data_IF_232205259047
#
_entry.id   IF_232205259047
#
_cell.length_a   1.000
_cell.length_b   1.000
_cell.length_c   1.000
_cell.angle_alpha   90.00
_cell.angle_beta   90.00
_cell.angle_gamma   90.00
#
_symmetry.space_group_name_H-M   'P 1'
#
loop_
_entity.id
_entity.type
_entity.pdbx_description
1 polymer ?
#
# COMPACT_ATOMS: atom_id res chain seq x y z
N UNK A 1 -13.72 -27.47 -34.66
CA UNK A 1 -13.91 -27.02 -33.81
C UNK A 1 -11.80 -26.74 -32.97
N UNK A 2 -10.83 -25.35 -33.40
CA UNK A 2 -10.09 -25.37 -33.08
C UNK A 2 -10.71 -24.30 -31.28
N UNK A 3 -10.17 -25.39 -30.61
CA UNK A 3 -10.17 -24.92 -29.08
C UNK A 3 -9.17 -23.24 -28.71
N UNK A 4 -9.18 -22.48 -28.71
CA UNK A 4 -8.39 -21.25 -28.27
C UNK A 4 -8.33 -20.91 -26.75
N UNK A 5 -7.16 -21.84 -26.02
CA UNK A 5 -6.93 -21.33 -24.81
C UNK A 5 -6.48 -19.80 -24.92
N UNK A 6 -7.04 -19.14 -24.02
CA UNK A 6 -6.63 -17.40 -23.65
C UNK A 6 -5.46 -17.17 -23.04
N UNK A 7 -4.65 -16.78 -23.83
CA UNK A 7 -3.36 -16.46 -23.35
C UNK A 7 -3.47 -15.13 -22.05
N UNK A 8 -3.59 -15.67 -20.74
CA UNK A 8 -4.22 -14.61 -19.71
C UNK A 8 -2.43 -14.28 -19.45
N UNK A 9 -2.36 -12.53 -19.89
CA UNK A 9 -1.48 -11.97 -18.95
C UNK A 9 -1.56 -11.53 -17.73
N UNK A 10 -0.66 -12.05 -17.15
CA UNK A 10 -0.66 -11.35 -15.63
C UNK A 10 0.16 -10.15 -15.70
N UNK A 11 -0.45 -9.08 -14.80
CA UNK A 11 0.21 -7.98 -14.66
C UNK A 11 0.60 -7.58 -13.43
N UNK A 12 1.76 -7.35 -12.68
CA UNK A 12 1.78 -7.38 -11.63
C UNK A 12 2.32 -5.49 -11.58
N UNK A 13 1.17 -4.96 -11.04
CA UNK A 13 1.51 -3.21 -10.65
C UNK A 13 1.81 -2.60 -9.20
N UNK A 14 3.22 -3.20 -9.13
CA UNK A 14 3.79 -1.98 -7.78
C UNK A 14 3.52 -0.53 -7.61
N UNK A 15 2.92 -0.04 -6.54
CA UNK A 15 2.87 1.00 -6.06
C UNK A 15 4.06 1.49 -5.14
N UNK A 16 4.87 2.02 -5.54
CA UNK A 16 5.86 2.67 -4.68
C UNK A 16 5.41 4.28 -4.41
N UNK A 17 4.77 4.42 -2.61
CA UNK A 17 4.94 5.34 -1.74
C UNK A 17 6.36 6.41 -1.25
N UNK A 18 7.25 6.69 -2.04
CA UNK A 18 8.42 7.25 -1.74
C UNK A 18 7.94 8.66 -0.83
N UNK A 19 7.97 8.21 0.69
CA UNK A 19 8.43 9.32 1.35
C UNK A 19 9.97 9.61 1.40
N UNK A 20 10.23 11.07 1.47
CA UNK A 20 11.70 11.21 1.70
C UNK A 20 11.94 11.34 3.00
N UNK A 21 12.86 10.83 2.97
CA UNK A 21 13.64 11.07 4.57
C UNK A 21 15.57 11.15 4.49
N UNK A 22 15.99 12.21 5.12
CA UNK A 22 17.12 12.73 4.25
C UNK A 22 18.36 12.48 5.48
N UNK A 23 19.20 11.35 5.49
CA UNK A 23 19.90 10.83 6.20
C UNK A 23 21.28 11.87 6.37
N UNK A 24 21.20 12.14 8.14
CA UNK A 24 22.20 12.70 8.57
C UNK A 24 23.03 11.77 10.22
N UNK A 25 24.60 11.31 9.29
CA UNK A 25 25.19 10.97 10.02
C UNK A 25 26.12 12.03 11.13
N UNK A 26 25.41 11.58 12.50
CA UNK A 26 26.90 12.13 13.60
C UNK A 26 26.39 11.93 15.27
N UNK A 27 27.10 10.86 15.97
CA UNK A 27 26.04 10.95 16.97
C UNK A 27 26.87 12.15 18.64
N UNK A 28 25.72 11.68 19.19
CA UNK A 28 26.06 11.73 20.54
C UNK A 28 25.02 11.92 22.04
N UNK A 29 25.02 11.00 22.73
CA UNK A 29 24.73 10.89 24.05
C UNK A 29 23.00 11.08 24.96
N UNK A 30 22.52 10.39 25.63
CA UNK A 30 21.28 10.10 26.30
C UNK A 30 20.87 10.68 27.14
N UNK A 31 19.94 11.69 26.38
CA UNK A 31 18.84 12.38 27.65
C UNK A 31 17.31 11.97 27.58
N UNK A 32 17.03 11.25 28.97
CA UNK A 32 15.77 10.84 28.97
C UNK A 32 15.14 11.80 29.00
N UNK A 33 13.57 11.88 27.66
CA UNK A 33 12.16 12.51 27.68
C UNK A 33 12.00 12.42 26.49
N UNK A 34 10.70 11.68 26.36
CA UNK A 34 9.65 11.72 25.75
C UNK A 34 9.96 11.51 24.33
N UNK A 35 11.08 10.68 23.54
CA UNK A 35 11.05 10.43 21.58
C UNK A 35 10.32 9.52 21.78
N UNK A 36 9.01 9.53 21.21
CA UNK A 36 8.67 8.81 20.36
C UNK A 36 9.01 8.83 18.95
N UNK A 37 10.43 8.77 18.38
CA UNK A 37 10.85 9.02 17.38
C UNK A 37 12.30 7.65 17.28
N UNK A 38 11.84 6.85 17.70
CA UNK A 38 12.48 5.90 17.50
C UNK A 38 13.54 5.82 16.00
N UNK A 39 14.47 5.87 16.26
CA UNK A 39 15.20 5.96 15.61
C UNK A 39 15.48 4.60 14.27
N UNK A 40 14.42 4.84 13.10
CA UNK A 40 14.51 4.14 11.90
C UNK A 40 16.10 3.58 12.25
N UNK A 41 16.64 2.86 12.71
CA UNK A 41 17.40 1.62 12.61
C UNK A 41 17.07 0.51 13.38
N UNK A 42 17.23 -0.61 12.66
CA UNK A 42 17.48 -1.94 11.99
C UNK A 42 16.16 -2.54 13.09
N UNK A 43 15.09 -1.96 13.57
CA UNK A 43 13.75 -1.97 14.14
C UNK A 43 12.77 -2.67 12.48
N UNK A 44 12.75 -3.50 12.21
CA UNK A 44 11.96 -3.80 11.23
C UNK A 44 10.95 -2.92 10.57
N UNK A 45 10.77 -3.01 9.53
CA UNK A 45 9.61 -2.12 8.98
C UNK A 45 8.36 -2.65 9.56
N UNK A 46 7.53 -1.67 10.13
CA UNK A 46 6.09 -1.98 10.83
C UNK A 46 5.46 -2.14 9.43
N UNK A 47 4.79 -3.70 9.09
CA UNK A 47 3.62 -4.03 8.41
C UNK A 47 2.81 -3.54 7.81
N UNK A 48 2.04 -2.51 9.43
CA UNK A 48 1.03 -1.81 9.40
C UNK A 48 1.09 -0.73 8.76
N UNK A 49 2.37 -0.01 9.17
CA UNK A 49 2.31 1.26 8.84
C UNK A 49 3.29 1.90 7.76
N UNK A 50 2.54 2.63 6.45
CA UNK A 50 2.82 2.61 5.34
C UNK A 50 3.71 3.75 5.12
N UNK A 51 3.26 4.70 5.99
CA UNK A 51 3.67 6.35 5.98
C UNK A 51 4.65 6.74 6.85
N UNK A 52 4.61 5.63 7.49
CA UNK A 52 6.11 5.87 8.84
C UNK A 52 6.07 6.93 9.84
N UNK A 53 4.21 7.36 10.20
CA UNK A 53 4.35 7.85 11.07
C UNK A 53 4.25 7.40 12.88
N UNK A 54 4.02 5.99 12.85
CA UNK A 54 4.03 5.37 13.87
C UNK A 54 2.82 5.10 14.37
N UNK A 55 1.71 4.56 13.24
CA UNK A 55 0.13 3.99 13.57
C UNK A 55 0.10 3.19 12.39
N UNK A 56 -0.33 1.90 12.54
CA UNK A 56 -0.89 1.31 11.52
C UNK A 56 -2.06 1.81 10.57
N UNK A 57 -1.74 1.81 9.42
CA UNK A 57 -2.82 1.65 8.40
C UNK A 57 -3.40 0.17 7.78
N UNK A 58 -4.66 1.03 7.48
CA UNK A 58 -5.72 -0.20 6.05
C UNK A 58 -5.44 -0.09 5.01
N UNK A 59 -4.85 -1.14 4.38
CA UNK A 59 -5.49 -0.91 2.31
C UNK A 59 -6.18 -2.24 2.45
N UNK A 60 -7.19 -2.12 1.47
CA UNK A 60 -7.82 -3.02 0.40
C UNK A 60 -8.16 -2.86 -0.49
N UNK A 61 -8.49 -3.89 -1.44
CA UNK A 61 -9.60 -4.12 -2.62
C UNK A 61 -10.62 -3.44 -2.63
N UNK A 62 -11.38 -2.47 -3.24
CA UNK A 62 -12.82 -2.15 -3.46
C UNK A 62 -13.29 -2.85 -4.61
N UNK A 63 -14.30 -3.47 -4.88
CA UNK A 63 -15.42 -3.06 -6.37
C UNK A 63 -16.73 -2.35 -6.50
N UNK A 64 -16.93 -1.23 -6.59
CA UNK A 64 -17.65 -0.41 -5.95
C UNK A 64 -18.63 -1.04 -7.29
N UNK A 65 -20.30 -0.47 -6.90
CA UNK A 65 -21.19 -1.23 -8.02
C UNK A 65 -21.79 0.05 -7.65
N UNK A 66 -22.29 0.46 -9.25
CA UNK A 66 -23.30 1.68 -9.07
C UNK A 66 -24.53 1.39 -9.43
N UNK A 67 -25.79 1.54 -8.96
CA UNK A 67 -27.27 1.47 -9.26
C UNK A 67 -27.38 1.82 -11.29
N UNK A 68 -26.58 2.66 -11.46
CA UNK A 68 -26.88 2.61 -12.68
C UNK A 68 -26.38 2.47 -13.96
N UNK A 69 -24.81 1.97 -13.52
CA UNK A 69 -23.49 1.90 -14.30
C UNK A 69 -23.66 0.73 -14.37
N UNK A 70 -23.99 -0.41 -13.06
CA UNK A 70 -23.10 -1.89 -12.65
C UNK A 70 -22.39 -1.45 -11.79
N UNK A 71 -21.48 -2.95 -12.31
CA UNK A 71 -19.99 -2.56 -11.67
C UNK A 71 -18.68 -1.76 -12.22
N UNK A 72 -18.34 -0.99 -11.44
CA UNK A 72 -16.93 0.32 -12.06
C UNK A 72 -15.85 0.07 -11.58
N UNK A 73 -15.14 0.24 -12.21
CA UNK A 73 -13.55 -0.50 -11.87
C UNK A 73 -12.87 -0.75 -10.34
N UNK A 74 -12.16 -1.11 -10.51
CA UNK A 74 -11.48 -1.87 -9.07
C UNK A 74 -10.93 -0.57 -8.68
N UNK A 75 -10.45 -0.42 -7.52
CA UNK A 75 -10.02 0.57 -6.74
C UNK A 75 -8.91 -0.06 -5.63
N UNK A 76 -7.67 0.52 -5.46
CA UNK A 76 -7.10 0.45 -4.01
C UNK A 76 -7.08 1.21 -3.12
N UNK A 77 -7.90 1.46 -2.14
CA UNK A 77 -7.85 2.58 -0.69
C UNK A 77 -6.91 1.75 0.09
N UNK A 78 -6.22 3.20 0.65
CA UNK A 78 -5.72 3.13 1.88
C UNK A 78 -6.06 4.28 3.34
N UNK A 79 -6.30 3.66 4.09
CA UNK A 79 -6.84 4.29 4.94
C UNK A 79 -5.52 4.75 6.21
N UNK A 80 -4.85 5.86 6.33
CA UNK A 80 -4.47 6.30 7.38
C UNK A 80 -4.80 5.85 8.82
N UNK A 81 -4.14 5.58 9.52
CA UNK A 81 -4.20 5.64 11.37
C UNK A 81 -3.21 7.12 11.81
N UNK A 82 -3.82 6.68 13.38
CA UNK A 82 -3.37 7.68 13.95
C UNK A 82 -3.67 7.77 15.11
N UNK A 83 -3.38 8.65 16.00
CA UNK A 83 -3.74 8.82 17.70
C UNK A 83 -5.54 8.29 18.17
N UNK A 84 -6.10 8.69 16.98
CA UNK A 84 -7.38 8.16 17.48
C UNK A 84 -7.82 6.93 16.48
N UNK A 85 -6.89 5.80 15.96
CA UNK A 85 -7.06 5.07 14.71
C UNK A 85 -7.43 5.78 13.73
N UNK A 86 -8.01 5.02 12.40
CA UNK A 86 -8.23 5.33 11.15
C UNK A 86 -8.95 6.37 11.45
N UNK A 87 -7.83 7.39 10.34
CA UNK A 87 -9.18 8.58 9.87
C UNK A 87 -9.38 8.24 7.83
N UNK A 88 -10.61 8.43 8.03
CA UNK A 88 -11.43 8.35 6.63
C UNK A 88 -10.81 9.47 5.98
N UNK A 89 -10.88 10.42 6.33
CA UNK A 89 -10.50 11.86 5.96
C UNK A 89 -9.14 11.54 4.83
N UNK A 90 -8.21 11.14 5.97
CA UNK A 90 -6.87 11.19 5.74
C UNK A 90 -6.56 9.84 5.02
N UNK A 91 -6.60 9.20 3.59
CA UNK A 91 -6.94 8.13 2.31
C UNK A 91 -6.03 8.72 1.38
N UNK A 92 -5.90 7.56 0.28
CA UNK A 92 -5.18 7.14 -0.54
C UNK A 92 -5.97 6.39 -1.28
N UNK A 93 -7.14 7.10 -2.76
CA UNK A 93 -7.15 5.87 -3.51
C UNK A 93 -6.88 6.01 -4.67
N UNK A 94 -6.47 4.46 -5.16
CA UNK A 94 -5.61 4.50 -6.59
C UNK A 94 -7.06 3.82 -7.74
N UNK A 95 -6.67 4.55 -8.34
CA UNK A 95 -8.00 4.17 -9.42
C UNK A 95 -7.35 3.02 -9.86
N UNK A 96 -8.12 1.64 -9.99
CA UNK A 96 -7.43 0.70 -11.09
C UNK A 96 -7.45 1.00 -12.75
N UNK A 97 -6.84 0.72 -13.65
CA UNK A 97 -7.59 0.52 -14.92
C UNK A 97 -8.17 -0.36 -14.47
N UNK A 98 -9.45 -0.80 -15.63
CA UNK A 98 -10.48 -1.52 -16.06
C UNK A 98 -10.05 -3.10 -15.47
N UNK A 99 -9.26 -3.44 -14.92
CA UNK A 99 -9.16 -4.63 -14.32
C UNK A 99 -9.14 -4.97 -12.46
N UNK A 100 -9.70 -6.18 -12.82
CA UNK A 100 -9.64 -6.69 -10.99
C UNK A 100 -8.31 -6.88 -10.56
N UNK A 101 -8.12 -6.27 -9.15
CA UNK A 101 -7.40 -7.00 -8.33
C UNK A 101 -7.53 -8.23 -7.19
N UNK A 102 -6.60 -8.89 -7.61
CA UNK A 102 -6.81 -10.44 -7.59
C UNK A 102 -5.94 -11.09 -6.48
N UNK A 103 -6.01 -12.02 -5.56
CA UNK A 103 -5.34 -12.60 -4.49
C UNK A 103 -5.04 -11.94 -3.45
N UNK A 104 -3.94 -11.61 -2.49
CA UNK A 104 -3.66 -11.03 -1.40
C UNK A 104 -2.95 -9.89 -1.11
N UNK A 105 -3.32 -8.81 -0.53
CA UNK A 105 -2.35 -7.34 -0.56
C UNK A 105 -0.94 -8.12 -0.38
N UNK A 106 0.34 -7.68 -0.68
CA UNK A 106 1.44 -8.30 0.07
C UNK A 106 1.99 -7.20 0.51
N UNK A 107 2.71 -7.16 1.54
CA UNK A 107 2.75 -5.73 2.29
C UNK A 107 4.83 -6.28 2.61
N UNK A 108 5.14 -5.59 2.15
CA UNK A 108 6.99 -5.63 2.99
C UNK A 108 7.83 -4.13 2.33
N UNK A 109 8.65 -4.51 2.73
CA UNK A 109 9.94 -3.12 2.31
C UNK A 109 10.57 -3.86 1.03
N UNK A 110 10.05 -3.82 -0.25
CA UNK A 110 10.97 -4.31 -1.51
C UNK A 110 12.27 -2.88 -1.64
N UNK A 111 12.29 -2.37 -1.48
CA UNK A 111 13.18 -0.98 -1.55
C UNK A 111 13.88 -0.40 -0.96
N UNK A 112 13.90 -1.07 0.36
CA UNK A 112 14.72 -0.96 1.49
C UNK A 112 14.45 0.62 1.81
N UNK A 113 13.61 1.26 1.69
CA UNK A 113 13.37 2.57 2.37
C UNK A 113 12.95 3.01 3.71
N UNK A 114 12.75 1.86 4.19
CA UNK A 114 11.95 1.21 5.53
C UNK A 114 10.72 1.69 6.07
N UNK A 115 10.18 1.91 4.37
CA UNK A 115 8.36 2.09 4.26
C UNK A 115 8.03 0.87 3.83
N UNK A 116 6.40 0.42 4.07
CA UNK A 116 6.16 -0.57 3.76
C UNK A 116 5.65 -0.53 2.57
N UNK A 117 5.61 -1.37 1.88
CA UNK A 117 5.38 -1.26 0.22
C UNK A 117 4.05 -1.99 0.06
N UNK A 118 3.18 -1.60 -0.79
CA UNK A 118 1.60 -1.91 -1.24
C UNK A 118 1.55 -2.88 -2.75
N UNK A 119 1.94 -4.37 -2.96
CA UNK A 119 1.82 -4.86 -4.15
C UNK A 119 0.68 -5.83 -4.12
N UNK A 120 0.18 -5.38 -5.45
CA UNK A 120 -1.18 -6.26 -5.66
C UNK A 120 -0.86 -7.13 -7.02
N UNK A 121 -1.87 -8.46 -7.10
CA UNK A 121 -1.78 -8.37 -8.76
C UNK A 121 -3.26 -7.91 -9.54
N UNK A 122 -3.28 -7.49 -10.84
CA UNK A 122 -4.17 -7.61 -11.68
C UNK A 122 -4.41 -8.46 -12.81
N UNK A 123 -5.52 -8.47 -12.90
CA UNK A 123 -6.21 -9.39 -13.94
C UNK A 123 -7.21 -9.05 -15.18
N UNK A 124 -6.67 -9.07 -15.97
CA UNK A 124 -7.53 -8.53 -17.58
C UNK A 124 -8.54 -9.70 -17.89
N UNK A 125 -9.21 -9.28 -18.21
CA UNK A 125 -10.80 -10.42 -18.54
C UNK A 125 -9.69 -10.03 -20.15
N UNK A 126 -9.62 -10.91 -21.16
CA UNK A 126 -9.44 -10.72 -22.83
C UNK A 126 -10.99 -11.01 -23.01
N UNK A 127 -11.13 -10.54 -23.74
CA UNK A 127 -12.25 -10.63 -24.78
C UNK A 127 -12.42 -11.54 -25.90
#
# INVERSE_FOLDING_TARGET
MRSSVPVAAVAVSVLLLAGCSEGGHEGRRPVEGATKGVTKGAAGASLGDFNGDGYDDFATAIRPTSASRGPLPARLAVVYGGAHGLDPRHHLVVNGAEDDYVGPLLRTDLDRDGFTDLVTARFRYGG
#
